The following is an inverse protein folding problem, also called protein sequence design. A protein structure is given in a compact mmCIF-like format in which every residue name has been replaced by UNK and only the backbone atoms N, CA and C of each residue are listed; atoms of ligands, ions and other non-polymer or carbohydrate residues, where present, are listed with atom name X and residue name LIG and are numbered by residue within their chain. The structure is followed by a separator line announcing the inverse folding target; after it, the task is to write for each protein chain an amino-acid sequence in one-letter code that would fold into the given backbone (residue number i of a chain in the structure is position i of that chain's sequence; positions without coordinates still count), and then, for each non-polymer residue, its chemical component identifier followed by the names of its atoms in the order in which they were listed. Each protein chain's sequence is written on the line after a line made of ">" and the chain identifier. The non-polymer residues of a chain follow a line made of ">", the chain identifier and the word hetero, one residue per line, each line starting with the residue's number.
data_IF_494276379534
#
_entry.id   IF_494276379534
#
_cell.length_a   1.000
_cell.length_b   1.000
_cell.length_c   1.000
_cell.angle_alpha   90.00
_cell.angle_beta   90.00
_cell.angle_gamma   90.00
#
_symmetry.space_group_name_H-M   'P 1'
#
loop_
_entity.id
_entity.type
_entity.pdbx_description
1 polymer ?
#
# COMPACT_ATOMS: atom_id res chain seq x y z
N UNK A 1 -12.30 5.77 26.89
CA UNK A 1 -11.95 5.80 25.62
C UNK A 1 -11.27 5.13 25.43
N UNK A 2 -11.77 3.52 25.65
CA UNK A 2 -10.47 2.05 25.55
C UNK A 2 -11.24 1.73 24.36
N UNK A 3 -10.57 2.08 22.95
CA UNK A 3 -11.16 1.36 22.04
C UNK A 3 -10.23 0.56 21.71
N UNK A 4 -10.14 -0.44 21.02
CA UNK A 4 -8.50 -1.27 20.28
C UNK A 4 -8.35 -0.84 18.77
N UNK A 5 -7.64 -0.28 18.64
CA UNK A 5 -7.12 -0.31 16.61
C UNK A 5 -6.38 -1.79 16.43
N UNK A 6 -7.41 -2.62 15.51
CA UNK A 6 -6.16 -3.45 14.79
C UNK A 6 -6.18 -3.17 13.31
N UNK A 7 -4.61 -3.22 12.94
CA UNK A 7 -4.27 -3.30 11.97
C UNK A 7 -4.04 -4.24 11.23
N UNK A 8 -4.58 -4.36 10.18
CA UNK A 8 -4.76 -6.47 9.61
C UNK A 8 -4.05 -5.38 7.86
N UNK A 9 -2.60 -6.08 7.75
CA UNK A 9 -1.95 -5.54 6.57
C UNK A 9 -1.94 -7.44 5.39
N UNK A 10 -2.34 -6.62 4.71
CA UNK A 10 -2.27 -8.17 3.77
C UNK A 10 -3.13 -8.90 3.89
N UNK A 11 -4.82 -8.29 3.66
CA UNK A 11 -5.86 -9.39 3.51
C UNK A 11 -5.79 -10.60 2.50
N UNK A 12 -5.65 -9.99 1.11
CA UNK A 12 -5.51 -11.02 0.22
C UNK A 12 -4.59 -12.48 0.79
N UNK A 13 -3.65 -12.22 1.24
CA UNK A 13 -2.72 -13.72 1.88
C UNK A 13 -3.45 -14.95 2.66
N UNK A 14 -4.73 -14.18 2.70
CA UNK A 14 -5.49 -15.24 4.28
C UNK A 14 -6.99 -15.47 3.52
N UNK A 15 -7.14 -14.77 2.54
CA UNK A 15 -8.87 -14.85 2.20
C UNK A 15 -8.96 -15.83 1.94
N UNK A 16 -8.42 -16.77 1.80
CA UNK A 16 -8.70 -18.28 1.22
C UNK A 16 -8.86 -18.85 2.35
N UNK A 17 -7.82 -18.91 3.03
CA UNK A 17 -7.41 -19.63 4.70
C UNK A 17 -8.99 -18.88 5.80
N UNK A 18 -9.65 -17.91 5.81
CA UNK A 18 -10.63 -16.96 6.44
C UNK A 18 -12.19 -18.11 6.06
N UNK A 19 -11.71 -18.57 4.58
CA UNK A 19 -12.99 -19.13 4.00
C UNK A 19 -13.32 -20.52 4.70
N UNK A 20 -12.11 -20.76 4.63
CA UNK A 20 -11.88 -22.35 5.03
C UNK A 20 -12.09 -22.66 6.53
N UNK A 21 -12.18 -21.56 7.37
CA UNK A 21 -11.72 -21.66 8.83
C UNK A 21 -12.73 -20.70 9.61
N UNK A 22 -13.63 -21.74 10.07
CA UNK A 22 -14.97 -20.94 10.63
C UNK A 22 -14.56 -20.56 11.99
N UNK A 23 -13.61 -20.42 12.64
CA UNK A 23 -13.01 -20.18 13.81
C UNK A 23 -12.54 -18.29 13.37
N UNK A 24 -11.70 -18.45 12.57
CA UNK A 24 -10.82 -17.43 12.02
C UNK A 24 -12.20 -16.06 11.71
N UNK A 25 -12.87 -16.76 10.83
CA UNK A 25 -14.42 -16.12 9.97
C UNK A 25 -14.94 -15.91 11.49
N UNK A 26 -15.30 -16.63 12.50
CA UNK A 26 -15.93 -15.56 13.07
C UNK A 26 -15.35 -15.02 14.60
N UNK A 27 -14.27 -14.78 14.45
CA UNK A 27 -13.55 -13.99 14.66
C UNK A 27 -13.22 -12.80 14.62
N UNK A 28 -13.29 -12.55 13.17
CA UNK A 28 -13.00 -11.05 12.33
C UNK A 28 -14.51 -10.77 12.44
N UNK A 29 -15.82 -11.50 12.18
CA UNK A 29 -16.98 -10.80 12.26
C UNK A 29 -17.10 -10.16 13.65
N UNK A 30 -16.25 -10.77 14.90
CA UNK A 30 -16.99 -10.19 15.84
C UNK A 30 -15.91 -8.73 15.89
N UNK A 31 -14.59 -8.93 15.83
CA UNK A 31 -13.84 -7.57 15.49
C UNK A 31 -14.89 -6.52 14.50
N UNK A 32 -15.10 -6.77 13.45
CA UNK A 32 -16.30 -6.01 12.71
C UNK A 32 -17.32 -5.57 12.93
N UNK A 33 -17.49 -6.15 13.95
CA UNK A 33 -19.35 -5.85 14.41
C UNK A 33 -19.18 -4.90 16.05
N UNK A 34 -18.31 -5.17 16.88
CA UNK A 34 -17.62 -4.56 18.17
C UNK A 34 -17.42 -3.26 17.65
N UNK A 35 -18.01 -2.41 18.61
CA UNK A 35 -18.36 -0.90 18.42
C UNK A 35 -16.63 -0.01 19.41
N UNK A 36 -16.10 -1.58 19.69
CA UNK A 36 -14.60 -1.15 20.59
C UNK A 36 -13.60 -1.00 20.00
N UNK A 37 -13.97 -1.84 18.45
CA UNK A 37 -12.82 -1.85 17.61
C UNK A 37 -13.35 -1.02 16.24
N UNK A 38 -12.06 -0.32 16.24
CA UNK A 38 -11.35 0.10 15.12
C UNK A 38 -10.80 -0.33 14.21
N UNK A 39 -10.63 -0.95 13.07
CA UNK A 39 -10.28 -2.07 12.04
C UNK A 39 -9.98 -0.90 10.70
N UNK A 40 -8.12 -1.24 10.45
CA UNK A 40 -7.78 -0.57 9.02
C UNK A 40 -7.22 -2.13 8.85
N UNK A 41 -8.26 -1.84 7.28
CA UNK A 41 -7.52 -3.72 6.45
C UNK A 41 -7.07 -2.84 5.28
N UNK A 42 -5.69 -3.17 4.81
CA UNK A 42 -5.28 -3.72 3.56
C UNK A 42 -5.32 -4.56 2.82
N UNK A 43 -5.60 -4.98 1.61
CA UNK A 43 -5.92 -6.04 0.69
C UNK A 43 -5.39 -5.30 -0.88
N UNK A 44 -5.09 -6.39 -1.26
CA UNK A 44 -5.42 -6.26 -3.07
C UNK A 44 -7.00 -6.48 -3.50
N UNK A 45 -7.30 -5.92 -4.78
CA UNK A 45 -8.45 -5.07 -5.33
C UNK A 45 -9.07 -6.22 -5.74
N UNK A 46 -8.75 -7.80 -6.15
CA UNK A 46 -8.98 -9.31 -6.47
C UNK A 46 -9.57 -9.87 -4.70
N UNK A 47 -9.10 -9.09 -3.55
CA UNK A 47 -9.86 -10.15 -2.15
C UNK A 47 -10.35 -8.79 -1.73
N UNK A 48 -12.30 -9.13 -1.30
CA UNK A 48 -12.36 -8.76 -0.50
C UNK A 48 -13.01 -9.30 0.47
N UNK A 49 -12.99 -8.92 1.88
CA UNK A 49 -13.38 -9.37 2.74
C UNK A 49 -15.37 -8.97 2.84
N UNK A 50 -16.17 -10.56 2.82
CA UNK A 50 -17.43 -10.14 2.81
C UNK A 50 -18.60 -10.04 3.87
N UNK A 51 -17.42 -10.19 5.35
CA UNK A 51 -17.30 -10.13 6.39
C UNK A 51 -17.76 -8.63 6.94
N UNK A 52 -17.01 -7.47 5.80
CA UNK A 52 -17.45 -6.18 6.23
C UNK A 52 -18.61 -5.45 6.16
N UNK A 53 -19.31 -5.33 7.03
CA UNK A 53 -20.48 -4.94 7.24
C UNK A 53 -20.18 -3.04 6.78
N UNK A 54 -20.70 -2.76 5.12
CA UNK A 54 -20.80 -1.47 4.54
C UNK A 54 -19.69 -0.73 4.81
N UNK A 55 -18.20 -1.56 4.32
CA UNK A 55 -17.07 -0.65 4.72
C UNK A 55 -16.81 0.96 4.10
N UNK A 56 -15.96 1.44 4.87
CA UNK A 56 -15.34 2.92 4.08
C UNK A 56 -13.99 2.16 3.33
N UNK A 57 -14.34 2.28 1.98
CA UNK A 57 -13.05 1.95 1.08
C UNK A 57 -12.56 3.04 0.45
N UNK A 58 -10.60 2.51 0.89
CA UNK A 58 -9.94 3.90 0.45
C UNK A 58 -8.89 3.24 -0.55
N UNK A 59 -8.88 3.56 -2.01
CA UNK A 59 -7.65 3.20 -2.47
C UNK A 59 -6.55 4.06 -2.72
N UNK A 60 -5.61 3.28 -2.50
CA UNK A 60 -3.70 4.07 -2.60
C UNK A 60 -3.69 3.91 -4.02
N UNK A 61 -3.07 4.99 -4.71
CA UNK A 61 -3.34 5.55 -6.29
C UNK A 61 -1.64 5.63 -6.91
N UNK A 62 -1.19 5.76 -5.84
CA UNK A 62 0.87 5.81 -5.98
C UNK A 62 0.81 7.03 -6.06
N UNK A 63 2.20 7.58 -6.51
CA UNK A 63 2.66 8.85 -6.39
C UNK A 63 2.16 9.51 -7.71
N UNK A 64 1.82 11.36 -7.02
CA UNK A 64 2.48 12.00 -8.13
C UNK A 64 3.82 12.37 -8.10
N UNK A 65 3.52 13.73 -9.88
CA UNK A 65 4.60 13.94 -10.47
C UNK A 65 5.31 14.59 -9.45
N UNK A 66 4.61 15.39 -8.27
CA UNK A 66 5.52 15.99 -7.17
C UNK A 66 6.10 15.14 -6.14
N UNK A 67 5.29 14.20 -5.59
CA UNK A 67 5.96 13.01 -4.66
C UNK A 67 7.11 12.25 -5.18
N UNK A 68 7.09 11.92 -6.60
CA UNK A 68 8.35 11.13 -7.49
C UNK A 68 9.64 12.13 -7.32
N UNK A 69 9.46 13.45 -7.28
CA UNK A 69 10.46 14.07 -6.91
C UNK A 69 10.97 14.79 -5.48
N UNK A 70 10.24 14.39 -4.49
CA UNK A 70 10.31 14.92 -3.33
C UNK A 70 10.93 13.38 -2.63
N UNK A 71 10.65 12.47 -3.14
CA UNK A 71 10.55 11.25 -2.72
C UNK A 71 12.24 10.63 -2.80
N UNK A 72 12.72 10.92 -4.62
CA UNK A 72 14.22 10.82 -4.94
C UNK A 72 14.86 11.94 -4.13
N UNK A 73 14.77 13.33 -3.81
CA UNK A 73 15.06 14.43 -3.10
C UNK A 73 15.48 13.75 -1.84
N UNK A 74 14.26 12.77 -1.29
CA UNK A 74 14.40 12.80 0.28
C UNK A 74 15.34 11.40 0.65
N UNK A 75 15.58 10.77 -0.81
CA UNK A 75 16.55 9.27 -0.77
C UNK A 75 18.22 9.57 -1.26
N UNK A 76 18.17 10.21 -1.64
CA UNK A 76 19.24 10.63 -2.19
C UNK A 76 19.86 11.99 -1.76
N UNK A 77 20.32 11.89 -0.65
CA UNK A 77 21.04 13.01 0.19
C UNK A 77 22.30 13.98 -0.94
N UNK A 78 22.78 13.17 -1.85
CA UNK A 78 23.84 13.65 -2.87
C UNK A 78 23.15 14.26 -4.06
N UNK A 79 22.69 15.36 -4.64
CA UNK A 79 21.95 16.20 -5.29
C UNK A 79 22.47 15.58 -6.88
N UNK A 80 23.69 15.30 -7.09
CA UNK A 80 23.71 14.36 -8.33
C UNK A 80 23.50 13.34 -9.04
N UNK A 81 23.14 12.27 -7.70
CA UNK A 81 22.47 11.08 -8.11
C UNK A 81 21.01 10.95 -8.20
N UNK A 82 20.50 12.15 -7.03
CA UNK A 82 19.21 12.56 -8.16
C UNK A 82 19.18 13.11 -9.07
N UNK A 83 20.16 13.99 -9.50
CA UNK A 83 19.76 15.19 -11.04
C UNK A 83 20.20 13.51 -12.20
N UNK A 84 20.47 12.74 -12.49
CA UNK A 84 20.68 11.27 -13.08
C UNK A 84 19.87 10.76 -12.97
N UNK A 85 19.13 10.48 -12.04
CA UNK A 85 17.64 9.57 -11.88
C UNK A 85 16.74 10.41 -12.49
N UNK A 86 16.41 11.74 -12.06
CA UNK A 86 15.65 12.69 -12.65
C UNK A 86 15.16 12.73 -14.01
N UNK A 87 17.14 12.50 -14.80
CA UNK A 87 16.78 13.03 -16.22
C UNK A 87 16.72 11.42 -17.11
N UNK A 88 17.03 10.70 -16.19
CA UNK A 88 16.66 9.25 -16.82
C UNK A 88 15.38 8.88 -17.34
N UNK A 89 14.69 9.06 -15.67
CA UNK A 89 12.71 9.19 -16.09
C UNK A 89 12.07 10.17 -16.82
N UNK A 90 12.88 11.04 -16.79
CA UNK A 90 12.36 12.46 -17.53
C UNK A 90 12.55 12.13 -19.75
N UNK A 91 13.51 10.86 -19.94
CA UNK A 91 14.15 10.96 -20.78
C UNK A 91 13.30 9.41 -21.36
N UNK A 92 12.57 9.08 -20.52
CA UNK A 92 11.86 7.89 -20.42
C UNK A 92 10.53 7.33 -20.13
N UNK A 93 9.56 7.62 -21.18
CA UNK A 93 8.12 7.69 -20.65
C UNK A 93 7.56 6.41 -19.92
N UNK A 94 8.19 5.41 -20.19
CA UNK A 94 7.59 3.67 -19.61
C UNK A 94 8.54 4.23 -17.95
N UNK A 95 9.63 4.41 -18.35
CA UNK A 95 10.34 4.71 -17.06
C UNK A 95 9.47 5.83 -15.89
N UNK A 96 9.51 6.68 -16.41
CA UNK A 96 8.27 7.79 -15.82
C UNK A 96 7.25 7.15 -15.30
N UNK A 97 6.72 6.57 -16.23
CA UNK A 97 5.04 5.95 -16.25
C UNK A 97 5.03 4.94 -14.56
N UNK A 98 6.20 4.44 -14.92
CA UNK A 98 6.33 3.00 -13.66
C UNK A 98 6.86 3.71 -12.36
N UNK A 99 7.25 4.99 -12.14
CA UNK A 99 7.88 5.62 -11.41
C UNK A 99 6.60 6.32 -10.29
N UNK A 100 5.26 6.26 -11.18
CA UNK A 100 4.19 6.11 -9.99
C UNK A 100 4.08 5.39 -8.97
N UNK A 101 4.52 3.72 -9.23
CA UNK A 101 4.16 3.02 -8.45
C UNK A 101 5.27 3.35 -7.41
N UNK A 102 5.46 3.21 -6.16
CA UNK A 102 6.77 3.56 -5.04
C UNK A 102 7.62 2.59 -5.02
N UNK A 103 6.93 1.09 -5.48
CA UNK A 103 8.03 0.01 -5.27
C UNK A 103 8.93 0.08 -6.74
N UNK A 104 8.31 0.56 -7.70
CA UNK A 104 9.41 0.45 -8.96
C UNK A 104 10.24 1.52 -8.81
N UNK A 105 9.64 3.10 -8.49
CA UNK A 105 10.80 4.32 -8.21
C UNK A 105 11.65 3.26 -7.35
N UNK A 106 11.72 2.94 -5.97
CA UNK A 106 12.34 2.39 -5.24
C UNK A 106 13.78 1.35 -6.45
N UNK A 107 13.03 0.46 -6.51
CA UNK A 107 13.83 -0.24 -7.32
C UNK A 107 14.75 0.23 -8.30
N UNK A 108 14.41 1.63 -9.04
CA UNK A 108 15.22 2.02 -10.08
C UNK A 108 16.35 2.65 -9.39
N UNK A 109 16.08 2.73 -7.95
CA UNK A 109 17.27 3.57 -7.28
C UNK A 109 18.60 2.94 -7.09
N UNK A 110 18.30 1.03 -6.91
CA UNK A 110 19.49 0.29 -6.53
C UNK A 110 20.00 0.40 -8.10
N UNK A 111 19.69 0.81 -9.62
CA UNK A 111 20.15 0.08 -11.29
C UNK A 111 20.52 1.62 -11.32
N UNK A 112 20.55 2.38 -10.27
CA UNK A 112 21.43 4.06 -10.69
C UNK A 112 22.73 4.14 -10.12
N UNK A 113 23.47 2.98 -9.44
CA UNK A 113 24.87 2.94 -8.83
C UNK A 113 25.42 2.18 -10.00
#
# INVERSE_FOLDING_TARGET
>A
MNGLLLLLDGFDEVANEIQNNTNLQSWLQHCTSNENYSIIMTSRPNAMCPYLNNPRMLNVIGFQSQDIQNYIRAYFKNNNESNVLMKKLNNNRSLKLLSHTPLYLRLFFIFIK
#
